data_IF_374379456180
#
_entry.id   IF_374379456180
#
_cell.length_a   1.000
_cell.length_b   1.000
_cell.length_c   1.000
_cell.angle_alpha   90.00
_cell.angle_beta   90.00
_cell.angle_gamma   90.00
#
_symmetry.space_group_name_H-M   'P 1'
#
loop_
_entity.id
_entity.type
_entity.pdbx_description
1 polymer ?
#
# COMPACT_ATOMS: atom_id res chain seq x y z
N UNK A 1 15.88 6.02 -17.83
CA UNK A 1 16.17 5.45 -18.83
C UNK A 1 16.60 6.03 -20.26
N UNK A 2 15.78 7.25 -20.64
CA UNK A 2 15.75 7.42 -22.01
C UNK A 2 17.53 8.08 -22.23
N UNK A 3 17.63 8.73 -20.58
CA UNK A 3 19.46 9.58 -20.75
C UNK A 3 20.35 8.49 -21.00
N UNK A 4 20.15 7.27 -20.69
CA UNK A 4 21.61 6.15 -20.57
C UNK A 4 21.86 6.13 -22.48
N UNK A 5 21.50 6.42 -23.05
CA UNK A 5 21.57 6.57 -24.41
C UNK A 5 21.81 8.00 -25.32
N UNK A 6 21.68 8.66 -24.14
CA UNK A 6 21.84 9.87 -24.57
C UNK A 6 23.25 11.00 -24.64
N UNK A 7 23.40 11.26 -25.68
CA UNK A 7 25.32 12.01 -25.55
C UNK A 7 25.32 13.13 -25.08
N UNK A 8 25.65 12.83 -24.01
CA UNK A 8 26.10 13.19 -22.59
C UNK A 8 25.60 13.11 -21.20
N UNK A 9 25.76 14.20 -20.16
CA UNK A 9 25.53 14.00 -19.03
C UNK A 9 23.58 14.54 -19.07
N UNK A 10 23.15 13.90 -18.02
CA UNK A 10 21.94 14.24 -17.65
C UNK A 10 22.02 14.40 -16.16
N UNK A 11 21.22 15.68 -15.29
CA UNK A 11 21.15 15.31 -14.30
C UNK A 11 20.05 15.72 -13.86
N UNK A 12 19.13 14.76 -13.02
CA UNK A 12 17.86 14.89 -12.59
C UNK A 12 17.79 15.66 -10.96
N UNK A 13 17.10 16.66 -10.84
CA UNK A 13 17.14 17.30 -9.39
C UNK A 13 15.52 17.03 -8.57
N UNK A 14 15.54 17.21 -7.65
CA UNK A 14 14.34 16.69 -7.33
C UNK A 14 13.45 15.50 -7.96
N UNK A 15 14.32 14.58 -7.98
CA UNK A 15 13.99 12.99 -8.52
C UNK A 15 13.67 12.22 -7.44
N UNK A 16 12.42 11.45 -7.77
CA UNK A 16 11.75 10.79 -7.19
C UNK A 16 12.88 9.93 -6.42
N UNK A 17 12.49 9.05 -4.61
CA UNK A 17 13.56 7.94 -4.28
C UNK A 17 13.28 6.95 -3.82
N UNK A 18 11.74 6.68 -4.36
CA UNK A 18 10.78 5.56 -4.08
C UNK A 18 12.03 4.04 -4.81
N UNK A 19 12.12 2.85 -3.55
CA UNK A 19 12.75 1.60 -4.09
C UNK A 19 12.80 1.17 -5.74
N UNK A 20 11.28 1.48 -6.47
CA UNK A 20 11.35 0.97 -7.50
C UNK A 20 12.21 1.98 -8.26
N UNK A 21 12.24 3.10 -8.20
CA UNK A 21 13.72 4.10 -9.03
C UNK A 21 14.99 3.17 -8.80
N UNK A 22 15.49 3.15 -7.62
CA UNK A 22 16.48 2.20 -7.34
C UNK A 22 16.81 1.00 -7.96
N UNK A 23 15.94 0.23 -7.67
CA UNK A 23 15.84 -1.03 -8.53
C UNK A 23 15.83 -0.59 -9.80
N UNK A 24 14.73 0.21 -10.73
CA UNK A 24 15.37 0.21 -12.31
C UNK A 24 16.71 1.06 -12.11
N UNK A 25 17.28 1.66 -11.37
CA UNK A 25 18.77 2.14 -11.76
C UNK A 25 19.52 0.87 -11.60
N UNK A 26 19.66 0.12 -10.81
CA UNK A 26 20.60 -0.96 -10.64
C UNK A 26 20.17 -1.92 -12.10
N UNK A 27 18.94 -2.32 -12.56
CA UNK A 27 18.72 -2.75 -13.35
C UNK A 27 19.86 -2.39 -14.65
N UNK A 28 19.33 -0.66 -14.72
CA UNK A 28 20.51 -0.21 -15.63
C UNK A 28 21.65 -0.28 -15.92
N UNK A 29 21.86 -0.07 -14.53
CA UNK A 29 23.68 -0.23 -14.26
C UNK A 29 24.08 -1.91 -14.56
N UNK A 30 23.28 -2.81 -14.25
CA UNK A 30 24.22 -4.41 -14.81
C UNK A 30 23.82 -4.48 -16.05
N UNK A 31 23.04 -3.40 -16.96
CA UNK A 31 22.83 -3.48 -18.43
C UNK A 31 24.16 -2.66 -18.81
N UNK A 32 25.25 -2.25 -18.36
CA UNK A 32 26.58 -0.90 -18.73
C UNK A 32 25.49 0.49 -18.45
N UNK A 33 24.94 0.61 -17.90
CA UNK A 33 24.30 2.60 -17.88
C UNK A 33 25.37 3.06 -16.95
N UNK A 34 25.68 3.95 -16.87
CA UNK A 34 26.47 5.11 -15.72
C UNK A 34 25.35 5.56 -15.06
N UNK A 35 25.03 5.22 -13.84
CA UNK A 35 24.31 6.01 -13.37
C UNK A 35 24.62 5.82 -11.36
N UNK A 36 24.38 7.24 -11.23
CA UNK A 36 24.50 7.61 -9.65
C UNK A 36 23.79 8.20 -8.79
N UNK A 37 23.77 8.20 -7.50
CA UNK A 37 22.17 9.17 -7.36
C UNK A 37 21.17 8.74 -7.11
N UNK A 38 20.89 7.35 -7.06
CA UNK A 38 19.79 6.55 -6.73
C UNK A 38 19.38 6.24 -5.57
N UNK A 39 18.04 6.29 -5.07
CA UNK A 39 17.76 6.62 -3.61
C UNK A 39 18.33 8.08 -2.98
N UNK A 40 18.30 9.12 -3.96
CA UNK A 40 18.81 10.28 -3.37
C UNK A 40 17.62 11.63 -4.41
N UNK A 41 17.15 12.87 -3.82
CA UNK A 41 16.75 13.79 -4.78
C UNK A 41 17.51 14.43 -6.03
N UNK A 42 18.52 13.97 -5.96
CA UNK A 42 19.46 14.37 -7.35
C UNK A 42 20.47 12.99 -8.25
N UNK A 43 19.81 13.01 -9.16
CA UNK A 43 20.11 11.37 -10.63
C UNK A 43 21.07 12.03 -11.38
N UNK A 44 22.64 11.29 -11.59
CA UNK A 44 23.17 11.62 -12.24
C UNK A 44 23.42 10.86 -13.73
N UNK A 45 23.30 10.45 -14.62
CA UNK A 45 23.27 9.67 -15.62
C UNK A 45 24.41 10.43 -16.93
N UNK A 46 25.34 9.33 -17.19
CA UNK A 46 25.96 9.99 -18.34
C UNK A 46 25.41 8.63 -19.13
N UNK A 47 25.50 8.91 -20.28
CA UNK A 47 24.69 8.51 -21.34
C UNK A 47 26.14 7.69 -22.31
N UNK A 48 25.32 6.37 -22.23
CA UNK A 48 26.20 5.16 -23.25
C UNK A 48 26.08 4.93 -24.58
N UNK A 49 26.70 4.79 -25.59
CA UNK A 49 26.88 4.30 -26.55
C UNK A 49 25.86 3.08 -26.74
N UNK A 50 25.41 1.97 -26.04
CA UNK A 50 24.61 0.64 -26.18
C UNK A 50 24.76 0.41 -24.54
N UNK A 51 23.66 -0.03 -24.77
CA UNK A 51 22.95 -1.03 -23.22
C UNK A 51 23.20 -2.68 -23.43
N UNK A 52 24.04 -3.44 -23.26
CA UNK A 52 23.39 -4.72 -22.80
C UNK A 52 22.52 -5.81 -22.25
N UNK A 53 22.66 -6.91 -22.22
CA UNK A 53 21.49 -7.66 -21.83
C UNK A 53 22.10 -8.18 -20.33
N UNK A 54 21.08 -8.45 -19.20
CA UNK A 54 21.58 -8.76 -18.19
C UNK A 54 20.23 -9.65 -17.11
N UNK A 55 20.56 -10.39 -16.32
CA UNK A 55 19.60 -11.25 -15.56
C UNK A 55 19.01 -9.73 -14.24
N UNK A 56 18.13 -10.21 -13.53
CA UNK A 56 17.78 -9.27 -12.80
C UNK A 56 16.38 -9.57 -11.83
N UNK A 57 16.27 -10.02 -11.05
CA UNK A 57 15.45 -10.07 -9.50
C UNK A 57 14.57 -9.04 -9.19
N UNK A 58 13.52 -8.31 -9.96
CA UNK A 58 12.89 -7.69 -9.26
C UNK A 58 12.78 -7.08 -7.69
N UNK A 59 12.45 -6.13 -7.15
CA UNK A 59 11.94 -6.06 -5.69
C UNK A 59 10.80 -6.62 -5.59
N UNK A 60 10.84 -7.04 -4.03
CA UNK A 60 9.14 -7.39 -3.50
C UNK A 60 8.36 -5.97 -3.28
N UNK A 61 7.36 -6.65 -3.77
CA UNK A 61 6.29 -5.11 -4.10
C UNK A 61 5.93 -4.71 -2.45
N UNK A 62 6.82 -3.56 -2.11
CA UNK A 62 6.38 -2.97 -0.17
C UNK A 62 5.10 -2.41 -0.45
N UNK A 63 3.95 -2.62 -1.07
CA UNK A 63 2.50 -2.13 -1.37
C UNK A 63 1.72 -3.04 -0.83
N UNK A 64 2.25 -4.41 -1.81
CA UNK A 64 1.12 -5.81 -1.59
C UNK A 64 1.96 -5.99 0.26
N UNK A 65 2.88 -6.39 0.75
CA UNK A 65 3.84 -6.62 1.84
C UNK A 65 2.86 -5.65 2.92
N UNK A 66 2.92 -4.24 2.69
CA UNK A 66 2.20 -3.07 3.55
C UNK A 66 0.23 -3.48 3.73
N UNK A 67 -0.03 -4.09 2.87
CA UNK A 67 -1.25 -4.36 2.63
C UNK A 67 -1.94 -5.54 3.77
N UNK A 68 -1.09 -6.39 3.72
CA UNK A 68 -0.81 -7.72 4.69
C UNK A 68 -1.13 -7.48 6.19
N UNK A 69 0.37 -6.28 6.37
CA UNK A 69 0.36 -5.57 7.45
C UNK A 69 -0.47 -4.90 8.54
N UNK A 70 -1.47 -4.17 7.52
CA UNK A 70 -2.27 -3.14 7.88
C UNK A 70 -3.46 -4.62 7.93
N UNK A 71 -3.89 -5.73 7.14
CA UNK A 71 -5.25 -6.58 7.10
C UNK A 71 -4.66 -7.74 8.70
N UNK A 72 -3.32 -8.22 9.55
CA UNK A 72 -2.95 -8.41 10.45
C UNK A 72 -3.37 -7.51 11.64
N UNK A 73 -3.23 -5.85 11.64
CA UNK A 73 -3.35 -5.23 12.48
C UNK A 73 -5.13 -4.98 12.71
N UNK A 74 -5.60 -5.09 11.63
CA UNK A 74 -7.06 -4.23 11.54
C UNK A 74 -8.17 -5.32 11.89
N UNK A 75 -7.33 -7.20 11.46
CA UNK A 75 -8.67 -8.05 11.90
C UNK A 75 -8.15 -8.95 13.41
N UNK A 76 -7.40 -8.00 14.21
CA UNK A 76 -6.84 -9.10 15.06
C UNK A 76 -5.91 -9.80 15.47
N UNK A 77 -5.12 -9.74 14.22
CA UNK A 77 -4.29 -11.33 14.09
C UNK A 77 -3.44 -11.48 14.02
N UNK A 78 -2.35 -12.03 13.56
CA UNK A 78 -1.01 -12.64 13.06
C UNK A 78 -0.35 -12.58 12.12
N UNK A 79 0.16 -11.82 11.31
CA UNK A 79 0.42 -12.18 10.05
C UNK A 79 1.60 -11.19 9.58
N UNK A 80 2.28 -12.57 9.03
CA UNK A 80 4.04 -11.95 8.25
C UNK A 80 3.98 -12.28 7.07
N UNK A 81 4.77 -10.78 6.81
CA UNK A 81 4.96 -10.39 5.50
C UNK A 81 6.26 -11.26 4.89
N UNK A 82 6.64 -12.39 4.40
CA UNK A 82 7.10 -12.82 3.77
C UNK A 82 8.11 -12.19 2.64
N UNK A 83 8.97 -12.24 2.02
CA UNK A 83 10.07 -11.88 1.05
C UNK A 83 9.36 -10.26 0.85
N UNK A 84 9.89 -9.58 2.24
CA UNK A 84 10.18 -7.77 1.58
C UNK A 84 11.06 -7.33 2.55
N UNK A 85 11.21 -5.92 2.54
CA UNK A 85 12.46 -5.36 2.38
C UNK A 85 12.29 -4.60 3.69
N UNK A 86 12.10 -4.71 5.21
CA UNK A 86 11.57 -3.57 5.96
C UNK A 86 12.19 -2.37 5.68
N UNK A 87 13.34 -1.58 5.24
CA UNK A 87 13.70 -0.82 4.95
C UNK A 87 12.54 0.41 3.53
N UNK A 88 11.91 -0.42 3.53
CA UNK A 88 10.64 0.16 2.28
C UNK A 88 9.75 0.48 3.00
N UNK A 89 9.28 -0.12 3.88
CA UNK A 89 8.16 -0.15 4.85
C UNK A 89 8.27 0.70 6.13
N UNK A 90 9.63 1.67 6.56
CA UNK A 90 9.90 2.18 8.18
C UNK A 90 8.50 3.19 8.33
N UNK A 91 8.17 4.32 7.81
CA UNK A 91 7.35 4.70 7.77
C UNK A 91 5.87 4.30 8.13
N UNK A 92 5.37 2.97 7.37
CA UNK A 92 4.50 2.57 7.10
C UNK A 92 4.50 1.63 8.51
N UNK A 93 5.44 1.03 8.90
CA UNK A 93 5.65 0.20 10.28
C UNK A 93 5.68 0.92 11.59
N UNK A 94 6.32 2.17 11.39
CA UNK A 94 6.19 3.30 12.52
C UNK A 94 4.88 3.65 12.83
N UNK A 95 4.17 4.24 11.60
CA UNK A 95 2.49 4.21 11.43
C UNK A 95 1.56 3.05 12.30
N UNK A 96 2.02 1.64 11.80
CA UNK A 96 0.92 1.00 12.80
C UNK A 96 1.46 0.36 14.13
N UNK A 97 2.79 1.13 14.42
CA UNK A 97 3.16 0.57 15.88
C UNK A 97 2.31 1.95 16.49
N UNK A 98 2.21 3.11 15.95
CA UNK A 98 1.39 4.32 16.78
C UNK A 98 0.01 4.08 16.74
N UNK A 99 -0.48 3.30 15.84
CA UNK A 99 -1.95 3.10 15.54
C UNK A 99 -2.00 1.81 16.75
N UNK A 100 -1.15 1.34 17.58
CA UNK A 100 -0.82 -0.11 18.34
C UNK A 100 -0.73 -1.06 17.85
N UNK A 101 0.01 -1.84 16.68
CA UNK A 101 0.47 -3.04 16.30
C UNK A 101 1.43 -2.95 16.99
N UNK A 102 2.02 -4.31 17.44
CA UNK A 102 3.19 -4.64 17.44
C UNK A 102 3.71 -5.31 16.52
N UNK A 103 5.07 -4.90 15.81
CA UNK A 103 5.82 -5.31 14.54
C UNK A 103 7.51 -5.64 14.85
N UNK A 104 7.67 -6.98 14.48
CA UNK A 104 9.07 -7.19 14.49
C UNK A 104 9.45 -7.49 12.95
N UNK A 105 10.91 -7.53 12.61
CA UNK A 105 11.90 -7.10 11.36
C UNK A 105 12.65 -8.65 11.14
N UNK A 106 12.38 -9.42 10.64
CA UNK A 106 13.38 -9.99 10.09
C UNK A 106 14.48 -9.54 9.30
N UNK A 107 15.30 -9.86 8.41
CA UNK A 107 16.27 -9.88 7.34
C UNK A 107 15.58 -9.61 5.99
N UNK A 108 14.30 -10.53 5.51
CA UNK A 108 13.42 -10.19 4.47
C UNK A 108 12.06 -10.59 5.01
N UNK A 109 11.82 -10.39 6.52
CA UNK A 109 10.21 -10.47 6.41
C UNK A 109 9.80 -9.29 7.71
N UNK A 110 8.61 -8.90 7.36
CA UNK A 110 7.74 -8.25 8.56
C UNK A 110 6.56 -9.09 9.08
N UNK A 111 6.37 -8.86 10.46
CA UNK A 111 5.62 -9.84 11.34
C UNK A 111 4.57 -8.58 12.31
N UNK A 112 3.93 -9.01 11.72
CA UNK A 112 2.50 -7.60 12.98
C UNK A 112 1.71 -8.61 13.32
N UNK A 113 1.32 -8.38 14.38
CA UNK A 113 0.76 -8.68 15.84
C UNK A 113 -0.24 -7.67 16.38
N UNK A 114 -1.83 -7.67 15.90
CA UNK A 114 -2.53 -6.77 16.57
C UNK A 114 -2.61 -6.77 18.18
N UNK A 115 -2.39 -5.58 18.45
CA UNK A 115 -2.15 -4.73 20.01
C UNK A 115 -3.86 -4.89 20.24
N UNK A 116 -3.63 -4.87 22.08
CA UNK A 116 -5.15 -4.93 22.61
C UNK A 116 -6.16 -3.82 22.37
N UNK A 117 -5.66 -2.93 21.35
CA UNK A 117 -6.73 -2.14 20.66
C UNK A 117 -5.72 -0.93 20.00
N UNK A 118 -6.67 -0.72 18.71
CA UNK A 118 -6.18 0.56 17.80
C UNK A 118 -6.73 1.69 17.88
N UNK A 119 -5.67 2.46 18.00
CA UNK A 119 -5.62 4.16 18.54
C UNK A 119 -5.55 4.66 16.83
N UNK A 120 -6.37 6.14 17.24
CA UNK A 120 -6.03 6.92 15.94
C UNK A 120 -5.43 7.74 15.83
N UNK A 121 -4.56 8.01 14.69
CA UNK A 121 -3.71 8.44 14.24
C UNK A 121 -3.68 9.31 12.81
N UNK A 122 -3.21 10.76 13.10
CA UNK A 122 -2.90 11.47 11.52
C UNK A 122 -1.92 10.61 11.20
N UNK A 123 -2.22 10.64 9.27
CA UNK A 123 -1.68 10.57 8.63
C UNK A 123 -1.65 10.78 7.22
N UNK A 124 -0.68 11.73 6.79
CA UNK A 124 0.05 12.31 5.59
C UNK A 124 0.65 11.81 4.62
N UNK A 125 0.48 11.51 3.18
CA UNK A 125 0.76 11.08 2.12
C UNK A 125 2.34 11.64 1.66
N UNK A 126 2.87 11.42 1.32
CA UNK A 126 4.01 12.10 1.15
C UNK A 126 5.24 11.08 0.01
N UNK A 127 6.23 12.08 -0.93
CA UNK A 127 6.87 11.02 -1.75
C UNK A 127 7.82 10.35 -0.85
N UNK A 128 8.34 9.30 -1.27
CA UNK A 128 9.27 8.22 -0.18
C UNK A 128 10.61 9.10 0.33
N UNK A 129 10.62 8.98 1.32
CA UNK A 129 10.58 8.20 2.05
C UNK A 129 9.25 8.72 3.02
N UNK A 130 8.27 9.19 2.48
CA UNK A 130 6.58 9.41 3.14
C UNK A 130 6.08 8.34 3.10
N UNK A 131 5.10 8.15 4.02
CA UNK A 131 3.77 7.57 3.99
C UNK A 131 3.19 7.38 2.37
N UNK A 132 3.01 6.41 1.71
CA UNK A 132 2.78 6.03 0.67
C UNK A 132 1.55 6.27 0.18
N UNK A 133 1.40 6.88 -0.51
CA UNK A 133 -0.42 7.13 -1.00
C UNK A 133 -0.93 5.84 -1.39
N UNK A 134 -0.29 4.85 -2.15
CA UNK A 134 -0.43 4.01 -2.33
C UNK A 134 -1.31 2.43 -1.30
N UNK A 135 -0.34 3.14 0.00
CA UNK A 135 -1.24 2.49 1.33
C UNK A 135 -2.10 3.53 2.03
N UNK A 136 -2.91 4.52 1.64
CA UNK A 136 -3.23 5.29 2.23
C UNK A 136 -4.75 4.65 2.50
N UNK A 137 -5.68 4.42 1.18
CA UNK A 137 -6.69 3.81 1.62
C UNK A 137 -7.40 2.50 2.68
N UNK A 138 -5.69 1.84 2.62
CA UNK A 138 -5.94 0.16 3.29
C UNK A 138 -5.53 1.11 5.10
N UNK A 139 -4.65 1.59 5.00
CA UNK A 139 -4.66 2.67 6.44
C UNK A 139 -6.00 3.37 6.81
N UNK A 140 -6.54 4.24 6.00
CA UNK A 140 -7.98 4.48 6.49
C UNK A 140 -8.92 3.72 6.70
N UNK A 141 -9.23 2.37 6.31
CA UNK A 141 -9.87 1.43 6.76
C UNK A 141 -9.96 1.14 7.95
N UNK A 142 -8.16 0.72 8.24
CA UNK A 142 -8.19 0.29 9.40
C UNK A 142 -8.07 1.57 10.80
N UNK A 143 -8.27 2.89 10.32
CA UNK A 143 -8.42 4.11 11.45
C UNK A 143 -9.78 3.98 11.32
N UNK A 144 -10.88 3.71 10.56
CA UNK A 144 -12.01 3.54 10.67
C UNK A 144 -12.84 2.56 12.25
N UNK A 145 -11.47 1.66 12.44
CA UNK A 145 -11.96 0.81 13.39
C UNK A 145 -11.23 1.47 15.00
N UNK A 146 -10.33 2.62 14.50
CA UNK A 146 -9.63 3.01 15.42
C UNK A 146 -10.00 3.51 16.59
N UNK A 147 -9.81 3.58 18.14
CA UNK A 147 -10.50 4.43 19.06
C UNK A 147 -9.73 5.93 18.81
N UNK A 148 -10.93 7.05 18.49
CA UNK A 148 -10.43 8.36 18.43
C UNK A 148 -11.31 8.90 16.87
N UNK A 149 -10.35 10.23 16.51
CA UNK A 149 -10.60 10.91 15.50
C UNK A 149 -9.09 10.73 14.82
N UNK A 150 -9.17 10.67 13.54
CA UNK A 150 -7.92 10.45 12.56
C UNK A 150 -7.92 11.63 11.31
N UNK A 151 -6.86 12.28 11.35
CA UNK A 151 -6.79 12.78 9.83
C UNK A 151 -5.70 12.70 8.88
N UNK A 152 -6.80 11.93 7.75
CA UNK A 152 -5.65 11.73 6.68
C UNK A 152 -5.85 12.57 5.90
N UNK A 153 -4.51 12.75 5.27
CA UNK A 153 -4.10 14.19 4.17
C UNK A 153 -3.15 13.28 3.10
N UNK A 154 -4.08 13.74 2.27
CA UNK A 154 -3.26 13.50 0.83
C UNK A 154 -2.66 14.28 -0.20
N UNK A 155 -1.28 14.13 -0.21
CA UNK A 155 -0.66 15.34 -0.77
C UNK A 155 -0.14 15.12 -1.79
N UNK A 156 -0.11 13.57 -2.84
CA UNK A 156 0.46 13.40 -3.25
C UNK A 156 -0.83 13.38 -5.03
N UNK A 157 -1.96 12.70 -5.01
CA UNK A 157 -2.92 12.96 -5.45
C UNK A 157 -4.15 13.40 -5.26
N UNK A 158 -4.13 14.52 -6.08
CA UNK A 158 -5.82 15.31 -5.71
C UNK A 158 -6.76 14.43 -5.87
N UNK A 159 -7.99 14.15 -4.60
CA UNK A 159 -9.61 13.41 -4.82
C UNK A 159 -9.31 11.71 -4.54
N UNK A 160 -8.03 11.42 -4.13
CA UNK A 160 -8.26 10.00 -3.98
C UNK A 160 -8.24 8.99 -2.79
N UNK A 161 -9.62 9.98 -3.24
CA UNK A 161 -10.94 8.88 -1.63
C UNK A 161 -12.46 8.61 -2.20
N UNK A 162 -11.89 8.16 -3.18
CA UNK A 162 -13.01 7.19 -4.02
C UNK A 162 -13.40 6.49 -3.38
N UNK A 163 -13.11 5.67 -2.56
CA UNK A 163 -13.46 4.87 -1.29
C UNK A 163 -14.09 4.74 -0.05
N UNK A 164 -14.38 6.12 0.03
CA UNK A 164 -15.11 6.95 1.40
C UNK A 164 -16.66 6.69 1.24
N UNK A 165 -17.00 6.58 0.00
CA UNK A 165 -18.60 6.69 -0.15
C UNK A 165 -18.66 5.34 0.24
N UNK A 166 -18.27 4.31 -0.09
CA UNK A 166 -18.25 2.90 0.11
C UNK A 166 -17.77 2.21 1.63
N UNK A 167 -16.90 2.45 2.07
CA UNK A 167 -16.73 2.78 3.79
C UNK A 167 -17.59 3.15 4.40
N UNK A 168 -18.60 4.63 3.83
CA UNK A 168 -19.70 5.00 4.91
C UNK A 168 -20.92 3.93 4.42
N UNK A 169 -21.02 3.50 3.49
CA UNK A 169 -21.61 2.19 3.12
C UNK A 169 -21.64 1.08 4.30
N UNK A 170 -20.42 0.75 4.46
CA UNK A 170 -20.37 -0.38 5.81
C UNK A 170 -20.15 0.63 6.98
N UNK A 171 -20.86 1.45 7.10
CA UNK A 171 -21.10 2.24 8.61
C UNK A 171 -19.91 3.12 9.11
N UNK A 172 -18.76 3.27 8.45
CA UNK A 172 -17.23 4.37 8.82
C UNK A 172 -18.16 5.46 8.63
N UNK A 173 -17.81 6.37 9.56
CA UNK A 173 -17.68 7.73 9.99
C UNK A 173 -16.44 8.68 9.49
N UNK A 174 -16.58 9.19 8.21
CA UNK A 174 -16.00 9.58 7.47
C UNK A 174 -16.66 11.60 6.65
N UNK A 175 -15.64 12.33 7.07
CA UNK A 175 -15.63 13.38 6.66
C UNK A 175 -14.76 14.01 5.19
N UNK A 176 -14.49 14.35 4.28
CA UNK A 176 -13.80 14.33 2.93
C UNK A 176 -13.79 16.35 3.20
N UNK A 177 -13.24 16.51 2.96
CA UNK A 177 -12.73 18.19 2.38
C UNK A 177 -11.53 18.63 1.86
N UNK A 178 -11.95 18.55 0.57
CA UNK A 178 -10.36 19.17 -0.22
C UNK A 178 -9.58 17.48 -0.45
N UNK A 179 -8.69 18.06 -0.18
CA UNK A 179 -7.45 16.73 0.42
C UNK A 179 -7.40 16.09 1.36
N UNK A 180 -8.28 16.39 2.68
CA UNK A 180 -8.23 16.03 4.09
C UNK A 180 -9.19 15.27 4.18
N UNK A 181 -9.13 14.30 4.74
CA UNK A 181 -10.78 13.33 5.40
C UNK A 181 -10.50 12.81 6.93
N UNK A 182 -11.62 13.95 7.55
CA UNK A 182 -11.11 13.19 9.62
C UNK A 182 -12.09 12.37 9.54
N UNK A 183 -11.47 11.23 9.85
CA UNK A 183 -12.19 9.96 10.15
C UNK A 183 -12.55 9.65 11.43
N UNK A 184 -13.52 9.66 12.10
CA UNK A 184 -13.74 8.92 13.66
C UNK A 184 -13.91 7.55 13.47
N UNK A 185 -12.94 7.26 14.41
CA UNK A 185 -13.38 5.78 14.37
C UNK A 185 -14.28 5.05 15.79
N UNK A 186 -15.04 4.13 14.76
CA UNK A 186 -16.04 3.72 15.86
C UNK A 186 -15.89 2.46 16.48
N UNK A 187 -14.65 1.86 16.21
CA UNK A 187 -14.27 0.17 16.49
C UNK A 187 -15.15 -0.96 15.92
N UNK A 188 -15.98 -0.47 14.88
CA UNK A 188 -16.74 -1.43 14.37
C UNK A 188 -16.89 -1.37 12.57
N UNK A 189 -17.33 -1.89 11.72
CA UNK A 189 -17.81 -1.94 10.50
C UNK A 189 -18.62 -2.83 10.27
N UNK A 190 -19.96 -2.68 9.25
CA UNK A 190 -21.00 -3.75 9.20
C UNK A 190 -20.86 -4.35 7.44
N UNK A 191 -21.18 -5.44 7.43
CA UNK A 191 -21.00 -6.23 5.94
C UNK A 191 -22.05 -5.27 5.07
N UNK A 192 -21.64 -5.16 3.90
CA UNK A 192 -22.25 -4.65 2.91
C UNK A 192 -21.94 -4.70 1.41
N UNK A 193 -23.12 -4.39 0.42
CA UNK A 193 -22.66 -4.44 -1.11
C UNK A 193 -21.98 -3.56 -1.27
N UNK A 194 -20.99 -3.12 -1.67
CA UNK A 194 -20.07 -2.47 -1.80
C UNK A 194 -19.54 -2.58 -3.39
N UNK A 195 -18.79 -0.91 -3.64
CA UNK A 195 -17.99 -1.48 -5.56
C UNK A 195 -16.42 -0.84 -5.69
N UNK A 196 -15.74 -1.59 -5.80
CA UNK A 196 -14.28 -1.28 -5.99
C UNK A 196 -14.39 -0.53 -7.28
N UNK A 197 -13.48 1.22 -6.95
CA UNK A 197 -13.30 2.12 -7.88
C UNK A 197 -11.83 2.36 -8.40
N UNK A 198 -10.59 1.54 -7.76
CA UNK A 198 -9.28 1.69 -8.15
C UNK A 198 -8.45 0.21 -7.56
N UNK A 199 -7.33 -0.10 -7.68
CA UNK A 199 -6.75 -0.86 -7.72
C UNK A 199 -6.48 -0.83 -5.73
N UNK A 200 -6.08 0.24 -5.16
CA UNK A 200 -5.96 0.26 -3.69
C UNK A 200 -6.82 0.64 -2.82
N UNK A 201 -8.36 1.07 -3.76
CA UNK A 201 -9.68 0.99 -2.96
C UNK A 201 -10.31 -0.28 -2.87
N UNK A 202 -10.32 -1.23 -4.26
CA UNK A 202 -10.14 -2.29 -3.89
C UNK A 202 -10.01 -3.29 -2.81
N UNK A 203 -8.12 -3.13 -2.40
CA UNK A 203 -7.74 -3.82 -1.12
C UNK A 203 -8.27 -3.34 -0.23
N UNK A 204 -8.46 -1.94 -0.15
CA UNK A 204 -9.42 -1.43 1.36
C UNK A 204 -10.39 -2.20 2.11
N UNK A 205 -11.36 -1.94 0.55
CA UNK A 205 -13.06 -2.33 0.64
C UNK A 205 -12.31 -4.29 1.08
N UNK A 206 -11.67 -4.91 0.88
CA UNK A 206 -11.35 -5.88 0.77
C UNK A 206 -11.18 -6.77 2.38
N UNK A 207 -10.30 -5.72 3.02
CA UNK A 207 -9.70 -5.69 4.50
C UNK A 207 -10.45 -5.08 5.20
N UNK A 208 -11.41 -3.96 4.52
CA UNK A 208 -12.56 -3.73 5.92
C UNK A 208 -13.51 -4.92 5.73
N UNK A 209 -13.97 -5.82 4.60
CA UNK A 209 -14.82 -6.84 4.69
C UNK A 209 -14.69 -7.54 5.97
N UNK A 210 -12.94 -8.04 5.39
CA UNK A 210 -12.61 -9.02 6.60
C UNK A 210 -12.74 -8.69 8.44
N UNK A 211 -12.89 -7.04 8.52
CA UNK A 211 -13.20 -6.58 9.76
C UNK A 211 -14.26 -6.38 10.42
N UNK A 212 -15.50 -6.65 9.20
CA UNK A 212 -16.92 -6.13 9.03
C UNK A 212 -17.13 -7.39 9.92
N UNK A 213 -18.66 -6.82 10.89
CA UNK A 213 -19.76 -7.70 11.24
C UNK A 213 -20.54 -8.11 10.00
N UNK A 214 -20.51 -9.47 9.17
CA UNK A 214 -21.46 -9.93 8.71
C UNK A 214 -20.86 -9.93 7.22
N UNK A 215 -21.81 -10.26 6.27
CA UNK A 215 -21.39 -10.38 4.70
C UNK A 215 -20.94 -9.31 3.75
N UNK A 216 -19.44 -8.99 3.61
CA UNK A 216 -19.86 -8.28 2.55
C UNK A 216 -19.57 -8.45 0.83
N UNK A 217 -20.23 -8.13 0.05
CA UNK A 217 -19.95 -8.25 -1.29
C UNK A 217 -18.81 -7.45 -2.00
N UNK A 218 -18.06 -7.44 -2.50
CA UNK A 218 -17.53 -6.79 -3.44
C UNK A 218 -17.52 -6.73 -4.71
N UNK A 219 -17.97 -5.66 -5.76
CA UNK A 219 -18.22 -5.91 -6.98
C UNK A 219 -16.97 -4.82 -7.74
N UNK A 220 -17.13 -5.45 -8.80
CA UNK A 220 -15.83 -5.00 -9.30
C UNK A 220 -14.61 -5.28 -9.63
N UNK A 221 -14.00 -6.54 -8.98
CA UNK A 221 -13.10 -6.34 -8.69
C UNK A 221 -11.93 -6.59 -9.54
N UNK A 222 -11.83 -6.25 -10.99
CA UNK A 222 -10.89 -6.57 -12.14
C UNK A 222 -9.90 -5.34 -11.70
N UNK A 223 -10.14 -4.54 -10.60
CA UNK A 223 -9.31 -3.35 -10.52
C UNK A 223 -8.08 -3.86 -9.49
N UNK A 224 -8.60 -4.91 -8.68
CA UNK A 224 -7.93 -5.71 -7.31
C UNK A 224 -6.48 -6.65 -8.40
N UNK A 225 -7.51 -7.16 -9.30
CA UNK A 225 -6.23 -8.18 -10.23
C UNK A 225 -5.19 -7.93 -10.97
N UNK A 226 -5.26 -6.30 -11.11
CA UNK A 226 -4.61 -5.07 -11.97
C UNK A 226 -3.31 -4.85 -11.01
N UNK A 227 -3.25 -5.74 -9.51
CA UNK A 227 -1.91 -5.76 -8.91
C UNK A 227 -1.78 -6.64 -7.24
N UNK A 228 -2.74 -7.19 -7.29
CA UNK A 228 -2.48 -8.31 -6.79
C UNK A 228 -2.89 -9.88 -7.44
N UNK A 229 -2.11 -10.76 -7.46
CA UNK A 229 -1.86 -11.87 -7.37
C UNK A 229 -2.80 -13.12 -6.28
N UNK A 230 -3.75 -13.60 -6.85
CA UNK A 230 -4.73 -14.44 -5.62
C UNK A 230 -4.90 -14.57 -4.68
N UNK A 231 -5.12 -12.74 -4.41
CA UNK A 231 -5.12 -12.24 -2.90
C UNK A 231 -6.21 -12.89 -2.22
N UNK A 232 -7.14 -13.80 -2.91
CA UNK A 232 -8.41 -14.50 -1.90
C UNK A 232 -7.47 -15.78 -1.49
N UNK A 233 -6.64 -16.81 -2.17
CA UNK A 233 -5.85 -17.86 -1.95
C UNK A 233 -4.73 -17.23 -0.83
N UNK A 234 -3.74 -16.20 -1.15
CA UNK A 234 -3.10 -15.83 0.03
C UNK A 234 -3.92 -15.65 1.50
N UNK A 235 -4.59 -14.73 1.42
CA UNK A 235 -6.06 -14.12 2.50
C UNK A 235 -6.74 -15.72 2.79
N UNK A 236 -7.23 -16.41 2.62
CA UNK A 236 -7.52 -17.98 2.39
C UNK A 236 -6.32 -19.08 3.56
N UNK A 237 -4.95 -18.69 3.31
CA UNK A 237 -4.03 -19.13 3.85
C UNK A 237 -4.11 -18.74 5.42
N UNK A 238 -4.38 -17.55 5.33
CA UNK A 238 -4.21 -16.69 6.72
C UNK A 238 -5.53 -17.05 7.55
N UNK A 239 -6.68 -17.69 6.95
CA UNK A 239 -7.91 -18.25 7.88
C UNK A 239 -8.94 -17.59 7.99
N UNK A 240 -8.86 -16.30 6.36
CA UNK A 240 -9.80 -15.34 6.61
C UNK A 240 -10.87 -16.15 5.64
N UNK A 241 -12.40 -15.76 6.05
CA UNK A 241 -13.70 -16.30 5.19
C UNK A 241 -13.73 -15.70 3.95
N UNK A 242 -13.15 -15.62 3.04
CA UNK A 242 -12.93 -15.00 1.58
C UNK A 242 -13.42 -15.92 0.46
N UNK A 243 -14.02 -15.57 -0.60
CA UNK A 243 -14.53 -16.37 -1.82
C UNK A 243 -15.09 -15.82 -3.15
N UNK A 244 -14.18 -16.06 -4.11
CA UNK A 244 -14.29 -16.04 -5.54
C UNK A 244 -16.09 -16.07 -5.94
N UNK A 245 -16.72 -15.74 -6.32
CA UNK A 245 -18.09 -15.95 -6.75
C UNK A 245 -18.33 -15.74 -8.11
N UNK A 246 -18.37 -16.30 -8.93
CA UNK A 246 -18.35 -16.47 -10.42
C UNK A 246 -19.77 -16.07 -10.98
N UNK A 247 -19.68 -15.18 -11.91
CA UNK A 247 -20.99 -14.54 -13.03
C UNK A 247 -21.86 -16.05 -13.09
N UNK A 248 -22.08 -17.11 -12.44
CA UNK A 248 -23.08 -18.26 -12.95
C UNK A 248 -24.52 -17.41 -14.02
N UNK A 249 -24.18 -17.51 -15.23
CA UNK A 249 -25.07 -17.68 -16.22
C UNK A 249 -26.10 -19.00 -15.61
N UNK A 250 -27.01 -19.09 -15.09
CA UNK A 250 -27.74 -19.71 -14.99
C UNK A 250 -29.04 -19.68 -16.34
#
# INVERSE_FOLDING_TARGET
MAACLAKGTTVLNNAAMEPEIVDLADFLIKRGARISGAGSGRLVIEGVPALHGAEHEVIPDRIEAGTYLVAGAMTGGRVEADRCVPEHLEVVMSKLRQCGAELSEGARSITVEAGARLRAQDVQTFPYPGFPTDLQAQMMALLCLAEGTSVMTESVFAGRFLHVPELRRMGAAITVDGHRAVVKGLGRLTGAPVMASDLRASAALLLAGLAADGETRISRIYHLERGYERIEDKLQGLGASVRREGFGYE
#
